data_IF_207927891805
#
_entry.id   IF_207927891805
#
_cell.length_a   1.000
_cell.length_b   1.000
_cell.length_c   1.000
_cell.angle_alpha   90.00
_cell.angle_beta   90.00
_cell.angle_gamma   90.00
#
_symmetry.space_group_name_H-M   'P 1'
#
loop_
_entity.id
_entity.type
_entity.pdbx_description
1 polymer ?
#
# COMPACT_ATOMS: atom_id res chain seq x y z
N UNK A 1 5.63 7.03 -13.11
CA UNK A 1 5.02 6.31 -11.85
C UNK A 1 4.45 7.38 -11.21
N UNK A 2 2.97 7.32 -11.34
CA UNK A 2 2.11 7.56 -10.39
C UNK A 2 1.55 6.64 -9.76
N UNK A 3 1.70 6.20 -8.79
CA UNK A 3 1.23 5.19 -7.33
C UNK A 3 0.82 6.16 -6.57
N UNK A 4 -0.22 6.44 -6.45
CA UNK A 4 -0.80 7.75 -5.06
C UNK A 4 -0.57 7.87 -3.91
N UNK A 5 0.83 7.60 -3.64
CA UNK A 5 1.68 7.61 -2.19
C UNK A 5 2.05 6.41 -1.94
N UNK A 6 2.86 6.51 -0.91
CA UNK A 6 3.95 5.50 -0.48
C UNK A 6 2.99 4.22 0.04
N UNK A 7 3.63 2.77 -0.79
CA UNK A 7 2.70 1.75 -0.14
C UNK A 7 3.65 0.69 0.03
N UNK A 8 3.75 -0.30 0.91
CA UNK A 8 4.84 -1.53 1.33
C UNK A 8 4.78 -3.02 0.15
N UNK A 9 5.56 -3.41 -0.02
CA UNK A 9 5.47 -4.40 -1.20
C UNK A 9 6.23 -5.54 -0.36
N UNK A 10 5.85 -6.87 -0.56
CA UNK A 10 6.09 -7.77 0.36
C UNK A 10 5.07 -8.96 0.68
N UNK A 11 5.20 -10.02 1.53
CA UNK A 11 4.02 -10.94 2.15
C UNK A 11 3.40 -10.23 3.23
N UNK A 12 3.36 -8.77 3.91
CA UNK A 12 2.44 -8.21 4.60
C UNK A 12 3.30 -8.64 6.33
N UNK A 13 4.13 -9.24 6.82
CA UNK A 13 4.06 -9.44 8.14
C UNK A 13 5.27 -8.47 8.91
N UNK A 14 5.93 -7.27 7.93
CA UNK A 14 6.51 -6.29 8.51
C UNK A 14 5.84 -4.54 8.07
N UNK A 15 4.70 -4.81 7.64
CA UNK A 15 4.07 -3.32 7.38
C UNK A 15 3.95 -2.53 8.13
N UNK A 16 3.95 -2.96 9.59
CA UNK A 16 4.26 -1.58 10.53
C UNK A 16 5.75 -0.91 10.62
N UNK A 17 6.55 -2.01 10.46
CA UNK A 17 8.07 -1.44 10.42
C UNK A 17 8.37 -0.73 9.10
N UNK A 18 7.37 -1.28 8.10
CA UNK A 18 8.01 -0.42 6.90
C UNK A 18 7.31 1.42 6.97
N UNK A 19 5.80 1.70 7.49
CA UNK A 19 4.86 2.27 7.42
C UNK A 19 5.20 3.57 8.67
N UNK A 20 6.04 2.52 9.59
CA UNK A 20 6.58 3.20 11.08
C UNK A 20 7.06 4.88 10.63
N UNK A 21 7.62 4.57 9.63
CA UNK A 21 8.58 6.06 9.17
C UNK A 21 7.96 6.91 8.09
N UNK A 22 6.58 6.39 8.06
CA UNK A 22 6.24 7.40 6.46
C UNK A 22 4.61 8.21 7.54
N UNK A 23 4.36 9.10 7.26
CA UNK A 23 3.26 9.91 7.25
C UNK A 23 2.30 9.66 6.70
N UNK A 24 0.56 9.12 7.26
CA UNK A 24 -0.28 8.75 7.33
C UNK A 24 -0.66 9.46 5.52
N UNK A 25 -0.55 11.02 5.66
CA UNK A 25 -0.79 11.78 4.39
C UNK A 25 0.14 11.03 3.43
N UNK A 26 0.97 10.40 3.06
CA UNK A 26 1.84 10.33 2.21
C UNK A 26 1.45 9.24 1.72
N UNK A 27 0.57 7.84 2.77
CA UNK A 27 0.22 6.28 2.54
C UNK A 27 -0.61 6.55 1.17
N UNK A 28 -0.45 5.58 0.37
CA UNK A 28 -2.00 5.07 -1.01
C UNK A 28 -2.54 5.26 -0.21
N UNK A 29 -3.48 6.16 -1.01
CA UNK A 29 -4.97 6.12 -0.31
C UNK A 29 -6.30 5.26 -1.49
N UNK A 30 -5.61 4.22 -1.58
CA UNK A 30 -6.19 3.27 -2.85
C UNK A 30 -6.84 2.37 -2.58
N UNK A 31 -7.67 1.73 -2.77
CA UNK A 31 -8.80 0.87 -2.49
C UNK A 31 -8.64 -0.20 -3.22
N UNK A 32 -8.53 -1.47 -2.87
CA UNK A 32 -8.97 -1.76 -1.44
C UNK A 32 -8.05 -2.09 -0.32
N UNK A 33 -8.22 -1.38 0.80
CA UNK A 33 -7.12 -1.64 2.07
C UNK A 33 -7.46 -3.13 2.81
N UNK A 34 -6.27 -3.35 2.76
CA UNK A 34 -5.87 -4.61 3.66
C UNK A 34 -6.40 -4.55 5.08
N UNK A 35 -6.51 -5.51 5.99
CA UNK A 35 -6.82 -5.62 7.38
C UNK A 35 -5.87 -6.43 7.86
N UNK A 36 -4.60 -6.04 8.26
CA UNK A 36 -3.41 -6.76 8.74
C UNK A 36 -3.09 -6.87 10.72
N UNK A 37 -3.29 -7.04 11.08
CA UNK A 37 -3.20 -7.43 12.54
C UNK A 37 -3.76 -6.39 13.12
N UNK A 38 -5.01 -6.34 12.97
CA UNK A 38 -5.98 -5.75 13.54
C UNK A 38 -6.09 -3.97 13.08
N UNK A 39 -5.00 -3.81 12.43
CA UNK A 39 -4.75 -2.29 11.26
C UNK A 39 -5.21 -2.46 10.07
N UNK A 40 -5.81 -1.25 9.62
CA UNK A 40 -5.93 -0.88 8.24
C UNK A 40 -4.55 -0.90 7.48
N UNK A 41 -4.19 -1.13 6.26
CA UNK A 41 -2.98 -0.43 5.62
C UNK A 41 -3.41 -0.99 4.24
N UNK A 42 -2.65 0.40 3.41
CA UNK A 42 -2.75 0.57 1.97
C UNK A 42 -2.62 -0.94 1.41
N UNK A 43 -2.84 -0.95 0.30
CA UNK A 43 -2.86 -2.35 -0.33
C UNK A 43 -1.45 -2.32 -1.12
N UNK A 44 -1.35 -3.34 -0.84
CA UNK A 44 0.23 -4.11 -1.80
C UNK A 44 0.94 -3.68 -3.00
N UNK A 45 1.82 -2.84 -3.01
CA UNK A 45 2.19 -2.12 -4.14
C UNK A 45 2.33 -3.71 -5.00
N UNK A 46 2.08 -3.34 -6.47
CA UNK A 46 2.52 -4.67 -7.60
C UNK A 46 3.40 -4.02 -8.36
N UNK A 47 5.02 -4.44 -8.37
CA UNK A 47 5.96 -3.98 -9.12
C UNK A 47 6.01 -4.38 -10.60
N UNK A 48 4.92 -5.49 -11.21
CA UNK A 48 3.99 -5.62 -12.38
C UNK A 48 3.17 -5.32 -12.50
N UNK A 49 2.52 -4.01 -12.89
CA UNK A 49 1.55 -3.11 -13.40
C UNK A 49 0.88 -4.16 -14.58
N UNK A 50 -0.19 -4.85 -13.86
CA UNK A 50 -1.32 -4.77 -14.79
C UNK A 50 -2.58 -3.83 -15.05
N UNK A 51 -2.88 -3.50 -16.06
CA UNK A 51 -3.22 -2.42 -16.70
C UNK A 51 -4.73 -2.03 -15.61
N UNK A 52 -5.10 -3.23 -14.80
CA UNK A 52 -6.33 -3.29 -14.08
C UNK A 52 -5.96 -3.07 -12.71
N UNK A 53 -4.64 -2.81 -12.14
CA UNK A 53 -4.33 -1.89 -10.75
C UNK A 53 -3.77 -0.48 -11.27
N UNK A 54 -3.19 -0.44 -12.46
CA UNK A 54 -4.18 1.36 -12.57
C UNK A 54 -5.18 1.88 -12.60
N UNK A 55 -6.13 0.97 -12.67
CA UNK A 55 -7.82 1.94 -12.30
C UNK A 55 -7.97 1.51 -11.01
N UNK A 56 -7.15 1.29 -10.20
CA UNK A 56 -7.30 1.27 -8.67
C UNK A 56 -6.04 1.33 -7.94
N UNK A 57 -5.46 1.99 -8.57
CA UNK A 57 -4.49 2.76 -8.11
C UNK A 57 -3.68 3.45 -9.16
#
# INVERSE_FOLDING_TARGET
MPVDGVTWIGCGNHVPKVMDGVPKEEWCKCEPKIEKDGHQYPPKGSVTGSLEDMLKC
#
